data_IF_819643792540
#
_entry.id   IF_819643792540
#
_cell.length_a   1.000
_cell.length_b   1.000
_cell.length_c   1.000
_cell.angle_alpha   90.00
_cell.angle_beta   90.00
_cell.angle_gamma   90.00
#
_symmetry.space_group_name_H-M   'P 1'
#
loop_
_entity.id
_entity.type
_entity.pdbx_description
1 polymer ?
#
# COMPACT_ATOMS: atom_id res chain seq x y z
N UNK A 1 31.98 -21.47 41.47
CA UNK A 1 31.90 -20.80 39.86
C UNK A 1 31.54 -21.93 38.44
N UNK A 2 30.18 -22.56 38.70
CA UNK A 2 30.24 -23.55 37.93
C UNK A 2 28.67 -22.92 36.72
N UNK A 3 28.31 -21.78 37.03
CA UNK A 3 27.62 -21.79 36.36
C UNK A 3 27.59 -20.81 35.27
N UNK A 4 28.46 -20.53 34.23
CA UNK A 4 28.79 -20.26 33.23
C UNK A 4 29.33 -20.90 31.73
N UNK A 5 29.24 -21.83 31.80
CA UNK A 5 29.31 -22.82 30.54
C UNK A 5 28.00 -22.99 29.49
N UNK A 6 26.64 -22.44 30.01
CA UNK A 6 25.98 -22.43 28.74
C UNK A 6 25.20 -21.18 28.51
N UNK A 7 25.12 -20.22 27.59
CA UNK A 7 24.86 -19.11 27.34
C UNK A 7 23.03 -19.01 27.59
N UNK A 8 22.76 -18.39 28.41
CA UNK A 8 21.33 -18.72 29.44
C UNK A 8 19.94 -18.33 28.06
N UNK A 9 20.08 -17.99 26.81
CA UNK A 9 19.08 -17.60 25.95
C UNK A 9 19.10 -18.92 24.67
N UNK A 10 20.03 -19.66 24.17
CA UNK A 10 20.20 -20.28 23.39
C UNK A 10 19.08 -21.75 23.83
N UNK A 11 18.03 -21.72 23.35
CA UNK A 11 16.70 -22.79 23.33
C UNK A 11 17.45 -23.64 22.17
N UNK A 12 18.01 -24.70 22.29
CA UNK A 12 18.52 -25.97 20.94
C UNK A 12 17.33 -26.01 20.58
N UNK A 13 16.68 -25.67 19.40
CA UNK A 13 15.74 -26.27 18.33
C UNK A 13 16.31 -27.14 17.68
N UNK A 14 15.53 -28.06 18.14
CA UNK A 14 16.13 -29.75 17.21
C UNK A 14 15.53 -29.89 16.32
N UNK A 15 14.83 -28.46 15.57
CA UNK A 15 13.98 -28.66 13.64
C UNK A 15 14.57 -27.46 13.42
N UNK A 16 15.83 -27.11 13.58
CA UNK A 16 16.25 -25.77 12.50
C UNK A 16 16.69 -26.87 11.01
N UNK A 17 16.20 -26.41 10.29
CA UNK A 17 15.92 -27.40 8.84
C UNK A 17 17.89 -27.20 8.23
N UNK A 18 18.28 -26.12 8.79
CA UNK A 18 19.62 -25.62 8.16
C UNK A 18 20.44 -24.81 8.93
N UNK A 19 21.39 -24.72 9.36
CA UNK A 19 22.65 -24.09 9.80
C UNK A 19 22.46 -23.32 9.35
N UNK A 20 22.73 -21.82 10.51
CA UNK A 20 22.90 -20.40 9.71
C UNK A 20 24.13 -20.21 8.71
N UNK A 21 24.00 -19.36 7.30
CA UNK A 21 25.45 -18.83 7.12
C UNK A 21 26.32 -18.43 7.57
N UNK A 22 27.70 -18.94 7.62
CA UNK A 22 28.50 -17.91 8.82
C UNK A 22 29.00 -16.41 7.65
N UNK A 23 29.36 -15.67 8.30
CA UNK A 23 30.01 -14.31 7.67
C UNK A 23 31.27 -15.19 6.94
N UNK A 24 31.68 -14.55 5.58
CA UNK A 24 32.14 -14.94 4.51
C UNK A 24 33.29 -13.77 5.50
N UNK A 25 34.71 -14.47 5.70
CA UNK A 25 36.07 -13.47 6.36
C UNK A 25 37.28 -13.85 5.04
N UNK A 26 37.76 -12.24 5.13
CA UNK A 26 39.18 -12.27 4.08
C UNK A 26 40.15 -13.21 4.97
N UNK A 27 40.71 -13.94 4.12
CA UNK A 27 41.72 -14.70 5.11
C UNK A 27 42.64 -13.58 6.23
N UNK A 28 43.04 -14.83 7.09
CA UNK A 28 44.44 -13.72 7.86
C UNK A 28 45.58 -13.00 7.64
N UNK A 29 45.96 -14.05 6.16
CA UNK A 29 46.66 -12.90 5.23
C UNK A 29 47.00 -11.94 4.76
N UNK A 30 45.46 -11.93 3.97
CA UNK A 30 45.09 -10.86 3.65
C UNK A 30 44.76 -9.70 4.80
N UNK A 31 44.42 -9.71 5.90
CA UNK A 31 44.12 -9.15 6.74
C UNK A 31 45.31 -8.29 7.28
N UNK A 32 46.56 -8.60 7.05
CA UNK A 32 47.71 -7.78 7.60
C UNK A 32 48.32 -6.37 7.04
N UNK A 33 48.74 -5.18 7.75
CA UNK A 33 49.24 -4.09 7.68
C UNK A 33 48.20 -3.70 6.61
N UNK A 34 46.71 -3.37 6.40
CA UNK A 34 45.90 -2.33 5.68
C UNK A 34 44.61 -2.55 6.98
N UNK A 35 43.90 -1.53 6.47
CA UNK A 35 42.30 -1.53 7.52
C UNK A 35 40.86 -1.99 6.49
N UNK A 36 41.11 -3.09 5.86
CA UNK A 36 39.92 -3.91 4.86
C UNK A 36 39.18 -4.26 6.16
N UNK A 37 37.76 -3.99 5.35
CA UNK A 37 36.73 -4.94 6.45
C UNK A 37 37.00 -6.58 6.21
N UNK A 38 37.06 -7.07 7.21
CA UNK A 38 37.17 -8.26 7.40
C UNK A 38 35.75 -9.34 7.10
N UNK A 39 34.51 -8.51 7.88
CA UNK A 39 33.61 -9.54 7.40
C UNK A 39 33.11 -8.91 5.92
N UNK A 40 33.08 -9.83 4.68
CA UNK A 40 32.92 -9.51 3.59
C UNK A 40 31.29 -8.92 3.11
N UNK A 41 30.62 -9.09 3.92
CA UNK A 41 29.20 -9.24 3.97
C UNK A 41 28.85 -10.69 2.63
N UNK A 42 27.47 -11.45 2.80
CA UNK A 42 26.88 -12.02 1.77
C UNK A 42 26.90 -12.26 0.55
N UNK A 43 27.16 -12.72 -0.44
CA UNK A 43 27.10 -12.47 -2.41
C UNK A 43 25.26 -13.02 -1.88
N UNK A 44 24.97 -12.30 -3.66
CA UNK A 44 23.94 -11.92 -3.45
C UNK A 44 22.78 -13.58 -3.02
N UNK A 45 23.99 -14.48 -3.80
CA UNK A 45 22.85 -15.96 -3.68
C UNK A 45 22.63 -16.50 -1.85
N UNK A 46 23.86 -16.25 -1.66
CA UNK A 46 23.89 -16.87 -0.18
C UNK A 46 22.96 -15.83 1.26
N UNK A 47 22.79 -14.17 0.35
CA UNK A 47 21.97 -13.54 0.91
C UNK A 47 20.42 -13.81 1.14
N UNK A 48 20.38 -14.22 -0.26
CA UNK A 48 19.01 -14.46 -0.77
C UNK A 48 18.74 -15.89 0.44
N UNK A 49 20.05 -16.94 0.08
CA UNK A 49 19.25 -17.93 0.75
C UNK A 49 19.15 -17.98 2.21
N UNK A 50 19.84 -17.40 3.08
CA UNK A 50 19.56 -17.18 4.00
C UNK A 50 18.49 -16.58 4.79
N UNK A 51 18.13 -15.21 3.94
CA UNK A 51 16.64 -14.66 4.08
C UNK A 51 15.52 -15.58 3.96
N UNK A 52 15.91 -16.26 2.83
CA UNK A 52 14.46 -17.29 2.74
C UNK A 52 14.46 -18.15 3.80
N UNK A 53 15.82 -18.69 4.75
CA UNK A 53 15.60 -19.30 5.55
C UNK A 53 15.56 -18.55 6.94
N UNK A 54 15.45 -17.25 6.84
CA UNK A 54 14.48 -16.29 8.27
C UNK A 54 13.38 -16.38 7.81
N UNK A 55 12.48 -15.92 6.32
CA UNK A 55 11.58 -15.72 6.40
C UNK A 55 10.49 -16.82 5.62
N UNK A 56 10.76 -17.95 5.98
CA UNK A 56 10.63 -19.64 6.25
C UNK A 56 9.82 -19.27 7.95
N UNK A 57 9.93 -18.17 8.82
CA UNK A 57 9.56 -18.45 10.26
C UNK A 57 8.27 -17.72 10.38
N UNK A 58 7.62 -16.74 9.37
CA UNK A 58 6.29 -16.18 9.64
C UNK A 58 5.32 -16.98 9.87
N UNK A 59 5.50 -17.34 11.28
CA UNK A 59 4.24 -18.00 12.41
C UNK A 59 4.95 -17.73 13.99
N UNK A 60 3.95 -17.39 14.76
CA UNK A 60 4.81 -17.78 16.21
C UNK A 60 5.35 -18.85 16.26
N UNK A 61 6.57 -18.90 16.41
CA UNK A 61 7.51 -20.01 16.70
C UNK A 61 8.09 -20.61 17.91
N UNK A 62 7.75 -19.71 18.98
CA UNK A 62 7.31 -20.17 20.47
C UNK A 62 8.93 -19.56 21.16
N UNK A 63 9.48 -18.80 20.49
CA UNK A 63 10.79 -18.53 21.14
C UNK A 63 11.07 -17.42 22.11
N UNK A 64 10.11 -16.90 22.68
CA UNK A 64 9.80 -16.50 24.24
C UNK A 64 10.45 -15.19 23.92
N UNK A 65 11.01 -14.45 23.77
CA UNK A 65 11.45 -13.17 22.99
C UNK A 65 10.77 -12.14 23.14
N UNK A 66 9.50 -12.27 22.72
CA UNK A 66 8.39 -11.32 23.15
C UNK A 66 8.35 -10.69 24.57
N UNK A 67 8.23 -12.10 24.95
CA UNK A 67 7.85 -12.43 26.53
C UNK A 67 8.68 -12.14 27.59
N UNK A 68 9.79 -12.05 26.84
CA UNK A 68 11.31 -11.74 28.06
C UNK A 68 11.21 -10.12 27.98
N UNK A 69 11.05 -9.69 27.11
CA UNK A 69 10.81 -7.91 26.72
C UNK A 69 9.84 -7.44 27.44
N UNK A 70 8.54 -8.18 27.56
CA UNK A 70 7.75 -7.64 27.97
C UNK A 70 7.41 -6.62 29.62
N UNK A 71 7.52 -5.84 29.40
CA UNK A 71 8.16 -5.08 31.10
C UNK A 71 6.65 -5.24 31.56
N UNK A 72 5.29 -4.82 31.11
CA UNK A 72 4.09 -5.26 31.59
C UNK A 72 3.94 -6.64 31.62
N UNK A 73 4.55 -7.37 32.03
CA UNK A 73 3.68 -9.05 32.06
C UNK A 73 2.79 -9.27 31.60
N UNK A 74 2.75 -8.82 30.03
CA UNK A 74 1.13 -9.22 29.42
C UNK A 74 1.08 -10.32 28.33
N UNK A 75 2.11 -10.95 28.22
CA UNK A 75 2.44 -12.17 27.58
C UNK A 75 1.99 -13.33 28.62
N UNK A 76 0.68 -14.62 28.06
CA UNK A 76 0.54 -15.53 28.65
C UNK A 76 0.73 -16.59 27.47
N UNK A 77 1.33 -17.84 27.38
CA UNK A 77 1.43 -18.96 26.76
C UNK A 77 0.23 -19.72 26.78
N UNK A 78 -0.17 -19.87 27.89
CA UNK A 78 -1.14 -20.65 28.92
C UNK A 78 -2.41 -20.50 28.62
N UNK A 79 -2.86 -19.29 27.91
CA UNK A 79 -4.42 -19.04 27.88
C UNK A 79 -5.10 -20.15 26.86
N UNK A 80 -6.06 -21.06 27.13
CA UNK A 80 -6.39 -21.80 26.49
C UNK A 80 -7.91 -20.90 25.46
N UNK A 81 -7.95 -21.66 24.41
CA UNK A 81 -9.15 -20.94 23.44
C UNK A 81 -11.08 -21.10 24.59
N UNK A 82 -11.70 -20.21 24.69
CA UNK A 82 -12.71 -20.19 25.05
C UNK A 82 -13.98 -20.27 24.09
N UNK A 83 -14.92 -20.76 24.41
CA UNK A 83 -16.06 -20.08 23.56
C UNK A 83 -17.17 -19.90 24.40
N UNK A 84 -17.44 -19.27 24.10
CA UNK A 84 -18.52 -18.22 25.21
C UNK A 84 -19.88 -17.96 24.00
N UNK A 85 -21.01 -18.70 25.14
CA UNK A 85 -22.51 -18.64 24.74
C UNK A 85 -23.19 -17.36 25.37
N UNK A 86 -23.19 -16.60 24.13
CA UNK A 86 -23.61 -15.30 24.49
C UNK A 86 -25.28 -15.35 23.75
N UNK A 87 -26.05 -14.63 24.55
CA UNK A 87 -27.28 -14.27 23.80
C UNK A 87 -27.34 -12.92 23.78
N UNK A 88 -28.14 -12.66 22.80
CA UNK A 88 -28.36 -11.22 22.58
C UNK A 88 -30.24 -10.94 21.48
N UNK A 89 -30.59 -9.80 21.74
CA UNK A 89 -31.94 -9.40 21.26
C UNK A 89 -31.93 -8.87 19.65
N UNK A 90 -30.27 -8.20 19.18
CA UNK A 90 -29.91 -7.82 18.41
C UNK A 90 -28.59 -7.22 18.01
N UNK A 91 -27.82 -7.87 16.54
CA UNK A 91 -26.53 -7.53 15.92
C UNK A 91 -26.53 -6.63 14.83
N UNK A 92 -25.94 -5.60 15.54
CA UNK A 92 -24.91 -4.91 14.47
C UNK A 92 -23.83 -5.06 13.94
N UNK A 93 -23.94 -5.27 12.08
CA UNK A 93 -22.57 -5.75 11.51
C UNK A 93 -21.78 -4.11 11.13
N UNK A 94 -20.69 -3.80 11.83
CA UNK A 94 -20.06 -2.86 11.00
C UNK A 94 -18.54 -3.41 10.58
N UNK A 95 -18.32 -4.06 9.71
CA UNK A 95 -17.13 -5.19 8.82
C UNK A 95 -16.39 -3.56 8.03
N UNK A 96 -16.49 -2.91 8.08
CA UNK A 96 -16.30 -1.71 7.03
C UNK A 96 -15.63 -2.42 5.55
N UNK A 97 -14.74 -1.84 4.98
CA UNK A 97 -14.36 -2.44 3.89
C UNK A 97 -12.91 -2.84 3.61
N UNK A 98 -12.89 -3.92 2.43
CA UNK A 98 -11.69 -4.12 2.45
C UNK A 98 -10.72 -3.70 1.63
N UNK A 99 -9.37 -3.32 2.16
CA UNK A 99 -8.66 -2.53 1.28
C UNK A 99 -8.13 -3.55 -0.23
N UNK A 100 -9.12 -4.67 -0.22
CA UNK A 100 -8.60 -5.02 -2.71
C UNK A 100 -9.50 -4.48 -2.72
N UNK A 101 -9.71 -4.45 -4.44
CA UNK A 101 -10.38 -3.41 -4.95
C UNK A 101 -10.87 -4.64 -6.22
N UNK A 102 -11.64 -3.87 -7.35
CA UNK A 102 -12.40 -4.42 -8.05
C UNK A 102 -11.03 -4.46 -9.36
N UNK A 103 -10.77 -5.39 -10.01
CA UNK A 103 -9.67 -4.96 -11.10
C UNK A 103 -10.42 -3.73 -12.24
N UNK A 104 -9.65 -3.34 -12.66
CA UNK A 104 -9.81 -2.02 -13.76
C UNK A 104 -9.07 -2.48 -15.09
N UNK A 105 -9.20 -1.41 -15.86
CA UNK A 105 -8.55 -1.34 -17.00
C UNK A 105 -7.04 -1.58 -17.01
N UNK A 106 -6.01 -2.84 -17.64
CA UNK A 106 -4.63 -2.98 -17.23
C UNK A 106 -4.43 -1.82 -18.24
N UNK A 107 -4.75 -1.30 -19.05
CA UNK A 107 -3.84 -0.78 -19.90
C UNK A 107 -3.53 0.79 -19.36
N UNK A 108 -3.88 0.71 -18.29
CA UNK A 108 -4.22 2.07 -17.07
C UNK A 108 -2.16 2.00 -15.96
N UNK A 109 -1.62 0.77 -16.44
CA UNK A 109 -0.36 0.40 -16.26
C UNK A 109 -0.03 0.36 -14.77
N UNK A 110 -0.93 -0.13 -14.12
CA UNK A 110 -0.66 -0.35 -12.22
C UNK A 110 -0.73 -1.15 -12.29
N UNK A 111 0.67 -1.48 -11.02
CA UNK A 111 1.54 -2.66 -11.16
C UNK A 111 2.48 -2.65 -12.34
N UNK A 112 2.36 -2.12 -13.64
CA UNK A 112 3.93 -2.16 -14.25
C UNK A 112 5.00 -0.72 -14.66
N UNK A 113 4.10 0.24 -13.44
CA UNK A 113 4.52 1.50 -13.88
C UNK A 113 4.62 1.95 -12.29
N UNK A 114 5.93 2.45 -11.49
CA UNK A 114 5.93 2.59 -9.71
C UNK A 114 5.02 4.16 -9.64
N UNK A 115 4.81 4.60 -10.64
CA UNK A 115 4.12 6.01 -10.63
C UNK A 115 2.74 6.07 -11.23
N UNK A 116 2.23 4.86 -11.16
CA UNK A 116 0.92 4.43 -11.13
C UNK A 116 0.45 4.09 -9.83
N UNK A 117 0.00 4.88 -9.02
CA UNK A 117 -0.53 4.10 -7.52
C UNK A 117 -2.49 4.49 -7.74
N UNK A 118 -2.76 3.44 -6.44
CA UNK A 118 -4.35 3.73 -6.02
C UNK A 118 -4.34 4.86 -5.23
N UNK A 119 -5.73 5.16 -5.10
CA UNK A 119 -6.17 6.45 -4.20
C UNK A 119 -5.92 5.91 -2.50
N UNK A 120 -6.23 4.53 -1.95
CA UNK A 120 -5.56 4.40 -0.84
C UNK A 120 -4.25 4.02 -0.46
N UNK A 121 -3.26 3.96 -1.95
CA UNK A 121 -1.99 4.43 -1.22
C UNK A 121 -1.46 5.64 -1.76
N UNK A 122 -2.19 6.67 -2.57
CA UNK A 122 -1.94 7.95 -2.35
C UNK A 122 -2.81 8.36 -0.69
N UNK A 123 -3.88 8.44 -0.18
CA UNK A 123 -4.05 8.44 1.17
C UNK A 123 -2.97 8.26 1.81
N UNK A 124 -2.12 6.63 2.15
CA UNK A 124 -1.21 6.68 2.89
C UNK A 124 -0.59 7.70 2.49
N UNK A 125 0.62 8.11 1.51
CA UNK A 125 1.36 9.38 1.37
C UNK A 125 1.04 10.58 1.61
N UNK A 126 -0.54 11.09 1.41
CA UNK A 126 -0.96 12.31 2.21
C UNK A 126 -0.82 11.94 3.47
N UNK A 127 -1.23 11.03 4.11
CA UNK A 127 -1.28 10.86 5.85
C UNK A 127 0.03 11.65 6.39
N UNK A 128 -0.15 12.59 7.51
CA UNK A 128 1.26 12.74 7.97
C UNK A 128 1.57 11.85 8.97
N UNK A 129 1.52 10.74 9.38
CA UNK A 129 1.58 9.39 9.98
C UNK A 129 1.56 8.51 8.54
N UNK A 130 1.57 8.65 7.50
CA UNK A 130 1.99 7.92 6.24
C UNK A 130 3.61 7.99 5.98
N UNK A 131 3.67 6.84 5.25
CA UNK A 131 5.51 6.61 5.18
C UNK A 131 6.42 7.83 4.32
N UNK A 132 5.40 8.53 3.71
CA UNK A 132 5.98 9.64 3.30
C UNK A 132 5.77 11.12 4.04
N UNK A 133 5.31 10.87 5.05
CA UNK A 133 4.87 11.77 6.06
C UNK A 133 4.38 13.07 5.71
N UNK A 134 3.10 12.51 4.81
CA UNK A 134 2.59 13.68 3.88
C UNK A 134 3.15 14.63 2.87
N UNK A 135 3.99 14.28 2.09
CA UNK A 135 4.88 14.44 1.09
C UNK A 135 4.46 13.93 -0.05
N UNK A 136 4.00 14.36 -0.91
CA UNK A 136 3.48 13.89 -2.37
C UNK A 136 4.69 13.43 -3.09
N UNK A 137 5.32 12.43 -3.32
CA UNK A 137 6.41 11.62 -3.56
C UNK A 137 5.93 11.02 -5.20
N UNK A 138 6.74 11.24 -6.16
CA UNK A 138 6.80 9.81 -7.10
C UNK A 138 7.61 8.52 -6.29
N UNK A 139 6.81 7.28 -6.25
CA UNK A 139 7.28 6.09 -5.84
C UNK A 139 8.54 5.44 -7.26
N UNK A 140 8.98 6.33 -8.15
CA UNK A 140 9.78 5.28 -8.83
C UNK A 140 10.89 6.11 -8.79
N UNK A 141 11.54 7.62 -8.06
CA UNK A 141 12.75 8.22 -7.65
C UNK A 141 12.79 9.84 -6.47
N UNK A 142 11.26 9.18 -6.27
CA UNK A 142 11.19 9.67 -4.75
C UNK A 142 11.00 11.94 -4.93
N UNK A 143 11.10 11.89 -6.45
CA UNK A 143 10.84 13.33 -6.86
C UNK A 143 9.71 13.75 -6.52
N UNK A 144 9.02 15.05 -6.41
CA UNK A 144 8.22 15.81 -5.96
C UNK A 144 7.56 16.00 -7.32
N UNK A 145 6.54 15.04 -7.75
CA UNK A 145 5.71 16.04 -9.09
C UNK A 145 5.32 16.90 -9.60
N UNK A 146 5.34 17.70 -10.52
CA UNK A 146 4.89 18.27 -10.87
C UNK A 146 3.15 18.75 -11.41
N UNK A 147 3.42 18.02 -11.94
CA UNK A 147 1.79 17.23 -12.90
C UNK A 147 1.73 16.02 -12.10
N UNK A 148 0.04 15.73 -11.87
CA UNK A 148 -0.33 14.48 -11.06
C UNK A 148 -1.75 14.52 -12.03
N UNK A 149 -2.45 13.22 -12.31
CA UNK A 149 -3.63 12.86 -12.44
C UNK A 149 -4.15 12.13 -11.81
N UNK A 150 -5.49 12.57 -11.44
CA UNK A 150 -6.32 11.35 -10.64
C UNK A 150 -7.26 10.96 -11.84
N UNK A 151 -7.49 9.64 -11.65
CA UNK A 151 -8.39 9.04 -12.85
C UNK A 151 -9.60 8.04 -12.47
N UNK A 152 -10.24 7.64 -12.95
CA UNK A 152 -11.33 6.97 -12.78
C UNK A 152 -11.11 5.88 -13.00
N UNK A 153 -10.44 4.94 -12.44
CA UNK A 153 -10.51 3.20 -12.33
C UNK A 153 -12.08 2.60 -13.23
N UNK A 154 -13.49 2.91 -12.94
CA UNK A 154 -14.51 2.43 -13.15
C UNK A 154 -15.44 3.71 -13.54
N UNK A 155 -15.08 3.81 -15.07
CA UNK A 155 -16.07 5.12 -15.37
C UNK A 155 -17.08 4.66 -16.13
N UNK A 156 -17.34 3.64 -16.33
CA UNK A 156 -19.16 2.87 -16.64
C UNK A 156 -19.57 2.57 -15.71
N UNK A 157 -19.33 2.74 -13.97
CA UNK A 157 -19.67 2.29 -13.33
C UNK A 157 -21.00 2.99 -12.92
N UNK A 158 -21.90 3.16 -11.67
CA UNK A 158 -23.03 3.52 -11.07
C UNK A 158 -23.21 4.82 -10.53
N UNK A 159 -23.76 5.23 -10.41
CA UNK A 159 -23.97 7.04 -9.92
C UNK A 159 -23.48 7.05 -8.72
N UNK A 160 -23.97 6.24 -7.74
CA UNK A 160 -23.50 6.18 -6.41
C UNK A 160 -21.88 6.19 -6.51
N UNK A 161 -21.34 5.09 -6.88
CA UNK A 161 -19.78 5.02 -6.89
C UNK A 161 -19.06 6.50 -7.90
N UNK A 162 -19.25 6.57 -8.52
CA UNK A 162 -19.04 7.78 -9.28
C UNK A 162 -18.88 8.91 -8.35
N UNK A 163 -20.18 9.29 -8.11
CA UNK A 163 -20.45 10.37 -7.06
C UNK A 163 -19.06 10.55 -5.86
N UNK A 164 -19.24 9.10 -5.17
CA UNK A 164 -18.43 8.88 -3.88
C UNK A 164 -16.77 9.05 -4.08
N UNK A 165 -16.46 8.50 -5.34
CA UNK A 165 -15.14 8.18 -5.80
C UNK A 165 -14.75 9.74 -6.37
N UNK A 166 -15.50 10.62 -7.21
CA UNK A 166 -15.57 11.97 -7.41
C UNK A 166 -14.99 12.80 -6.05
N UNK A 167 -16.06 12.67 -4.93
CA UNK A 167 -15.58 13.36 -3.74
C UNK A 167 -14.70 12.82 -3.22
N UNK A 168 -13.68 11.64 -3.27
CA UNK A 168 -12.64 11.15 -2.62
C UNK A 168 -11.67 12.11 -3.63
N UNK A 169 -11.54 12.08 -4.94
CA UNK A 169 -10.60 12.99 -5.60
C UNK A 169 -10.47 14.15 -5.81
N UNK A 170 -11.58 14.00 -5.32
CA UNK A 170 -11.59 16.50 -5.09
C UNK A 170 -10.35 16.38 -3.59
N UNK A 171 -11.21 15.84 -2.80
CA UNK A 171 -10.61 15.66 -1.72
C UNK A 171 -9.06 15.80 -1.64
N UNK A 172 -9.03 14.14 -1.93
CA UNK A 172 -7.35 14.36 -2.41
C UNK A 172 -6.52 15.64 -3.02
N UNK A 173 -7.43 16.24 -4.10
CA UNK A 173 -6.80 16.79 -4.85
C UNK A 173 -6.17 18.12 -3.92
N UNK A 174 -7.16 18.57 -3.19
CA UNK A 174 -7.26 19.54 -2.33
C UNK A 174 -6.05 19.38 -1.06
N UNK A 175 -5.79 18.14 -0.56
CA UNK A 175 -4.90 17.64 -0.22
C UNK A 175 -3.23 17.68 -0.68
N UNK A 176 -3.41 17.70 -1.67
CA UNK A 176 -1.81 17.15 -2.89
C UNK A 176 -1.65 18.97 -2.93
N UNK A 177 -2.61 19.36 -3.41
CA UNK A 177 -2.43 20.59 -3.51
C UNK A 177 -1.87 22.07 -2.52
N UNK A 178 -2.25 21.75 -0.97
CA UNK A 178 -2.03 22.11 0.07
C UNK A 178 -0.81 22.14 0.62
N UNK A 179 -0.14 20.90 0.36
CA UNK A 179 1.22 20.37 0.84
C UNK A 179 2.51 20.67 -0.45
N UNK A 180 1.87 20.78 -1.62
CA UNK A 180 2.84 20.74 -3.19
C UNK A 180 3.05 22.18 -3.13
N UNK A 181 3.63 22.77 -3.86
CA UNK A 181 3.96 23.93 -4.48
C UNK A 181 3.96 24.08 -5.34
N UNK A 182 3.12 24.71 -6.86
CA UNK A 182 3.25 24.37 -8.20
C UNK A 182 2.67 23.17 -8.55
N UNK A 183 2.30 22.26 -7.85
CA UNK A 183 1.55 20.86 -8.45
C UNK A 183 0.47 21.60 -9.33
N UNK A 184 0.03 20.58 -10.16
CA UNK A 184 -0.99 20.93 -11.00
C UNK A 184 -1.83 19.36 -11.22
N UNK A 185 -3.06 19.58 -10.79
CA UNK A 185 -3.72 18.23 -10.90
C UNK A 185 -4.79 18.14 -11.56
N UNK A 186 -5.04 16.82 -12.78
CA UNK A 186 -5.53 17.18 -13.79
C UNK A 186 -6.99 15.56 -12.95
N UNK A 187 -8.31 16.00 -12.42
CA UNK A 187 -8.69 15.11 -12.08
C UNK A 187 -9.77 14.53 -13.56
N UNK A 188 -9.76 13.03 -14.14
CA UNK A 188 -10.48 12.90 -15.21
C UNK A 188 -11.32 11.91 -14.62
N UNK A 189 -12.98 11.68 -15.23
CA UNK A 189 -13.80 11.16 -14.78
C UNK A 189 -14.94 11.66 -15.11
N UNK A 190 -15.99 11.00 -15.82
CA UNK A 190 -17.15 11.34 -16.04
C UNK A 190 -17.69 11.95 -14.71
N UNK A 191 -18.67 13.34 -15.08
CA UNK A 191 -19.40 13.56 -14.24
C UNK A 191 -20.73 13.27 -13.44
N UNK A 192 -21.28 12.68 -13.07
CA UNK A 192 -22.12 12.07 -12.54
C UNK A 192 -23.48 13.52 -12.39
N UNK A 193 -24.95 13.22 -12.28
CA UNK A 193 -25.29 14.54 -12.13
C UNK A 193 -25.57 15.06 -10.99
N UNK A 194 -25.49 13.79 -9.56
CA UNK A 194 -25.30 14.21 -8.33
C UNK A 194 -24.21 15.62 -7.92
N UNK A 195 -23.45 15.02 -8.79
CA UNK A 195 -21.77 15.69 -8.50
C UNK A 195 -21.60 17.10 -9.11
N UNK A 196 -22.19 17.24 -10.31
CA UNK A 196 -22.40 18.31 -11.04
C UNK A 196 -22.82 19.16 -10.44
N UNK A 197 -24.47 19.36 -9.96
CA UNK A 197 -25.70 19.92 -9.24
C UNK A 197 -24.95 20.29 -7.92
N UNK A 198 -24.44 19.84 -6.95
CA UNK A 198 -23.92 19.96 -5.30
C UNK A 198 -22.46 20.73 -5.42
N UNK A 199 -21.71 19.70 -6.30
CA UNK A 199 -20.07 19.89 -5.64
C UNK A 199 -19.54 20.84 -7.14
N UNK A 200 -19.16 20.35 -8.38
CA UNK A 200 -18.70 20.80 -9.21
C UNK A 200 -18.68 22.73 -9.20
N UNK A 201 -19.40 23.32 -9.03
CA UNK A 201 -19.27 25.18 -8.63
C UNK A 201 -18.20 25.18 -7.64
N UNK A 202 -18.41 24.43 -6.60
CA UNK A 202 -16.94 24.74 -5.26
C UNK A 202 -15.85 24.04 -6.35
N UNK A 203 -15.98 22.77 -6.49
CA UNK A 203 -14.46 22.17 -6.48
C UNK A 203 -13.76 22.88 -8.09
N UNK A 204 -14.32 23.20 -9.27
CA UNK A 204 -13.65 24.53 -10.04
C UNK A 204 -13.08 25.60 -9.47
N UNK A 205 -13.55 26.07 -8.24
CA UNK A 205 -13.21 27.24 -7.30
C UNK A 205 -11.33 27.01 -7.07
N UNK A 206 -11.29 25.67 -6.88
CA UNK A 206 -9.45 24.95 -6.14
C UNK A 206 -8.76 25.77 -7.22
N UNK A 207 -7.66 26.22 -7.17
CA UNK A 207 -6.72 26.53 -7.63
C UNK A 207 -5.82 25.27 -7.68
N UNK A 208 -4.85 25.55 -8.85
CA UNK A 208 -4.21 24.19 -9.62
C UNK A 208 -5.14 22.96 -9.63
N UNK A 209 -6.41 22.68 -9.43
CA UNK A 209 -7.33 21.45 -9.88
C UNK A 209 -7.71 21.87 -11.21
N UNK A 210 -7.67 21.23 -11.94
CA UNK A 210 -8.50 21.09 -13.17
C UNK A 210 -9.02 19.93 -13.09
N UNK A 211 -10.75 20.19 -13.61
CA UNK A 211 -11.59 18.74 -13.49
C UNK A 211 -11.84 18.57 -14.96
N UNK A 212 -11.93 17.35 -15.40
CA UNK A 212 -11.92 17.28 -17.55
C UNK A 212 -12.81 15.88 -17.04
N UNK A 213 -14.12 16.26 -18.00
CA UNK A 213 -15.62 15.15 -17.55
C UNK A 213 -14.77 14.40 -19.03
N UNK A 214 -14.20 12.86 -18.55
CA UNK A 214 -13.76 11.77 -19.67
C UNK A 214 -13.71 10.61 -18.93
N UNK A 215 -12.85 9.90 -19.95
CA UNK A 215 -11.98 8.65 -19.39
C UNK A 215 -10.91 8.26 -19.36
N UNK A 216 -10.03 7.93 -18.75
CA UNK A 216 -8.49 7.53 -19.34
C UNK A 216 -8.57 5.80 -19.83
N UNK A 217 -7.58 6.21 -20.91
CA UNK A 217 -7.85 4.89 -21.91
C UNK A 217 -7.03 4.19 -21.39
N UNK A 218 -5.66 4.68 -21.24
CA UNK A 218 -4.08 3.84 -21.72
C UNK A 218 -3.16 4.73 -20.77
N UNK A 219 -2.03 4.34 -20.34
CA UNK A 219 -1.19 4.85 -19.52
C UNK A 219 0.40 4.33 -20.30
N UNK A 220 1.23 5.33 -20.66
CA UNK A 220 2.43 4.53 -21.61
C UNK A 220 3.73 5.38 -21.00
N UNK A 221 4.50 4.34 -20.97
CA UNK A 221 5.64 4.67 -20.31
C UNK A 221 6.31 5.95 -21.15
N UNK A 222 6.97 7.10 -20.72
CA UNK A 222 7.99 8.32 -21.10
C UNK A 222 8.90 7.44 -21.60
N UNK A 223 10.41 8.25 -22.67
CA UNK A 223 11.52 7.67 -22.51
C UNK A 223 12.28 7.83 -21.09
N UNK A 224 13.91 7.48 -20.97
CA UNK A 224 14.23 7.09 -19.64
C UNK A 224 13.68 8.38 -18.64
N UNK A 225 13.64 8.68 -17.75
CA UNK A 225 13.15 10.35 -17.24
C UNK A 225 12.01 10.89 -17.30
N UNK A 226 11.35 10.26 -18.32
CA UNK A 226 10.31 11.25 -18.61
C UNK A 226 9.43 10.75 -18.13
N UNK A 227 8.05 11.71 -17.76
CA UNK A 227 7.01 11.53 -17.51
C UNK A 227 6.11 10.72 -18.15
N UNK A 228 5.00 9.88 -17.17
CA UNK A 228 4.06 8.99 -18.18
C UNK A 228 3.26 9.53 -19.29
N UNK A 229 3.13 9.33 -20.49
CA UNK A 229 1.97 9.81 -21.14
C UNK A 229 0.41 8.84 -20.71
N UNK A 230 -0.53 9.94 -20.47
CA UNK A 230 -1.76 9.39 -19.90
C UNK A 230 -2.81 9.82 -21.53
N UNK A 231 -3.34 8.58 -22.05
CA UNK A 231 -4.25 8.73 -23.03
C UNK A 231 -5.75 8.82 -22.29
N UNK A 232 -6.51 9.68 -22.82
CA UNK A 232 -7.87 10.33 -22.15
C UNK A 232 -9.08 10.43 -22.97
N UNK A 233 -10.31 10.39 -22.65
CA UNK A 233 -11.24 11.06 -23.58
C UNK A 233 -11.51 12.81 -23.21
N UNK A 234 -11.79 13.73 -23.64
CA UNK A 234 -12.43 14.97 -23.08
C UNK A 234 -13.70 15.23 -24.20
N UNK A 235 -14.50 15.14 -23.81
CA UNK A 235 -15.83 15.83 -25.33
C UNK A 235 -15.87 14.47 -25.91
N UNK A 236 -16.03 13.54 -26.04
CA UNK A 236 -15.67 12.36 -26.91
C UNK A 236 -14.60 12.31 -27.79
N UNK A 237 -13.67 13.75 -27.46
CA UNK A 237 -12.23 13.75 -28.20
C UNK A 237 -11.50 12.96 -27.44
N UNK A 238 -10.25 12.21 -28.42
CA UNK A 238 -8.85 11.65 -27.49
C UNK A 238 -8.05 12.79 -27.96
N UNK A 239 -7.22 12.80 -26.05
CA UNK A 239 -5.99 13.66 -25.91
C UNK A 239 -5.00 13.07 -25.12
N UNK A 240 -3.85 13.59 -25.30
CA UNK A 240 -2.78 12.81 -24.49
C UNK A 240 -2.16 14.33 -23.92
N UNK A 241 -1.59 13.69 -22.23
CA UNK A 241 -0.76 14.96 -21.60
C UNK A 241 0.31 13.90 -21.10
N UNK A 242 0.78 14.88 -20.94
CA UNK A 242 2.13 14.18 -19.84
C UNK A 242 1.85 14.27 -18.38
N UNK A 243 1.74 12.63 -17.17
CA UNK A 243 2.12 13.30 -16.03
C UNK A 243 3.28 12.95 -15.35
N UNK A 244 3.83 13.36 -13.87
CA UNK A 244 4.55 12.22 -13.30
C UNK A 244 3.91 11.44 -12.12
N UNK A 245 2.91 11.56 -12.32
CA UNK A 245 2.08 10.21 -10.99
C UNK A 245 0.71 10.47 -11.60
N UNK A 246 0.12 9.44 -11.18
CA UNK A 246 -0.83 8.96 -11.73
C UNK A 246 -1.90 7.89 -10.22
N UNK A 247 -2.87 8.34 -10.13
CA UNK A 247 -3.78 8.07 -9.08
C UNK A 247 -4.41 7.54 -9.84
N UNK A 248 -5.17 6.07 -9.43
CA UNK A 248 -6.20 5.56 -9.81
C UNK A 248 -7.26 5.20 -8.71
N UNK A 249 -8.52 6.38 -8.89
CA UNK A 249 -9.36 5.82 -8.03
C UNK A 249 -10.20 4.49 -8.27
N UNK A 250 -10.25 3.49 -7.16
CA UNK A 250 -10.46 2.44 -7.32
C UNK A 250 -11.89 1.91 -6.70
N UNK A 251 -12.22 1.07 -7.24
CA UNK A 251 -13.65 0.54 -6.65
C UNK A 251 -13.15 -0.89 -5.66
N UNK A 252 -13.94 -0.27 -4.17
CA UNK A 252 -13.84 -1.33 -3.07
C UNK A 252 -13.83 -2.60 -3.71
N UNK A 253 -13.58 -3.73 -2.58
CA UNK A 253 -14.63 -5.12 -2.70
C UNK A 253 -15.05 -5.10 -1.14
N UNK A 254 -16.60 -5.84 -1.17
CA UNK A 254 -16.57 -6.37 -0.04
C UNK A 254 -15.48 -7.26 1.14
N UNK A 255 -15.46 -7.23 2.20
CA UNK A 255 -14.62 -8.28 2.73
C UNK A 255 -14.72 -9.75 2.33
N UNK A 256 -14.27 -10.93 2.00
CA UNK A 256 -14.88 -12.28 1.73
C UNK A 256 -15.33 -12.76 3.08
N UNK A 257 -15.12 -12.55 4.35
CA UNK A 257 -15.20 -12.53 5.79
C UNK A 257 -17.20 -12.53 5.74
N UNK A 258 -17.77 -10.88 5.46
CA UNK A 258 -18.89 -10.43 5.06
C UNK A 258 -19.66 -11.84 4.27
N UNK A 259 -19.04 -12.12 2.88
CA UNK A 259 -20.14 -13.09 2.30
C UNK A 259 -20.09 -14.16 2.56
N UNK A 260 -19.22 -14.67 3.76
CA UNK A 260 -18.54 -16.01 4.59
C UNK A 260 -19.79 -15.80 5.63
N UNK A 261 -20.05 -14.85 6.37
CA UNK A 261 -21.31 -14.33 7.63
C UNK A 261 -22.62 -14.37 6.86
N UNK A 262 -22.64 -13.34 5.55
CA UNK A 262 -24.61 -13.36 5.10
C UNK A 262 -24.49 -14.88 4.88
N UNK A 263 -23.74 -15.82 3.96
CA UNK A 263 -24.01 -17.09 3.83
C UNK A 263 -24.60 -18.30 5.10
N UNK A 264 -23.39 -17.73 6.08
CA UNK A 264 -23.91 -18.27 7.93
C UNK A 264 -24.99 -18.37 8.08
N UNK A 265 -25.57 -16.81 8.06
CA UNK A 265 -26.68 -16.20 8.51
C UNK A 265 -28.32 -16.54 7.68
N UNK A 266 -27.74 -16.76 6.70
CA UNK A 266 -28.69 -17.08 5.36
C UNK A 266 -29.55 -15.53 5.38
N UNK A 267 -28.89 -14.79 5.67
CA UNK A 267 -29.38 -12.98 5.31
C UNK A 267 -28.69 -12.25 3.96
N UNK A 268 -28.79 -11.59 3.70
CA UNK A 268 -28.15 -10.55 2.70
C UNK A 268 -27.80 -9.51 3.38
N UNK A 269 -26.54 -9.41 3.65
CA UNK A 269 -25.67 -8.21 4.32
C UNK A 269 -25.27 -7.43 3.71
N UNK A 270 -25.58 -7.58 2.12
CA UNK A 270 -25.12 -5.90 1.40
C UNK A 270 -25.85 -6.14 0.07
#
# INVERSE_FOLDING_TARGET
MIYEKEKRYIIPFADVPAERAEMPEISVDERRGNFTEVETGFPEEMAIKEAKRCLACRRCLGCALCWAECEPEAIDFDIPDEELELEFDEVVITSGQDNAFHPFNSDLGYGNYPDVITDLQFERMLSPTGPTKGLVLSPRDGEIPARLAIVQGHPEDDEDHLLSSLILGVNESILALDRTKDLEVALISPICQPFQEKFLPEAEKIAGLKLIAGAAQSVQKGEDGQPLTLTYTENNEQKQASFDLIVILTKPKISPELVSLSKKLEQDII
#
